data_IF_885895638563
#
_entry.id   IF_885895638563
#
_cell.length_a   1.000
_cell.length_b   1.000
_cell.length_c   1.000
_cell.angle_alpha   90.00
_cell.angle_beta   90.00
_cell.angle_gamma   90.00
#
_symmetry.space_group_name_H-M   'P 1'
#
loop_
_entity.id
_entity.type
_entity.pdbx_description
1 polymer ?
#
# COMPACT_ATOMS: atom_id res chain seq x y z
N UNK A 1 0.84 34.51 11.09
CA UNK A 1 0.40 33.60 10.45
C UNK A 1 1.00 32.34 11.01
N UNK A 2 0.05 31.21 11.48
CA UNK A 2 0.82 30.17 12.33
C UNK A 2 1.96 29.41 11.11
N UNK A 3 3.72 29.40 11.50
CA UNK A 3 4.21 28.92 11.00
C UNK A 3 4.12 27.37 10.23
N UNK A 4 3.47 26.85 9.58
CA UNK A 4 3.82 25.17 9.13
C UNK A 4 4.58 24.63 8.94
N UNK A 5 4.61 23.45 9.48
CA UNK A 5 5.72 22.94 9.50
C UNK A 5 6.01 22.19 8.11
N UNK A 6 7.16 21.71 7.40
CA UNK A 6 7.81 21.33 6.38
C UNK A 6 6.44 20.47 5.95
N UNK A 7 6.70 19.03 6.59
CA UNK A 7 5.71 17.98 6.79
C UNK A 7 3.78 18.19 6.53
N UNK A 8 3.55 19.16 7.14
CA UNK A 8 2.15 19.90 6.93
C UNK A 8 2.38 20.80 5.48
N UNK A 9 3.26 21.23 5.03
CA UNK A 9 3.33 21.50 3.61
C UNK A 9 3.69 20.62 2.64
N UNK A 10 3.83 19.49 2.80
CA UNK A 10 3.92 18.57 1.80
C UNK A 10 2.49 17.65 1.66
N UNK A 11 2.09 17.84 3.06
CA UNK A 11 0.67 17.30 3.19
C UNK A 11 -0.57 18.08 2.22
N UNK A 12 -0.58 19.55 3.05
CA UNK A 12 -1.39 20.46 1.52
C UNK A 12 -1.37 20.09 0.30
N UNK A 13 0.65 20.26 -0.14
CA UNK A 13 0.71 20.07 -1.50
C UNK A 13 0.48 19.07 -2.16
N UNK A 14 0.32 17.47 -1.62
CA UNK A 14 -0.33 16.16 -2.05
C UNK A 14 -1.58 16.50 -2.22
N UNK A 15 -2.30 17.18 -0.88
CA UNK A 15 -4.00 17.28 -1.33
C UNK A 15 -4.08 18.34 -2.48
N UNK A 16 -3.45 19.36 -2.58
CA UNK A 16 -3.72 20.30 -3.66
C UNK A 16 -3.40 19.55 -4.44
N UNK A 17 -2.92 18.79 -5.34
CA UNK A 17 -2.64 17.83 -6.23
C UNK A 17 -3.12 17.22 -6.90
N UNK A 18 -3.71 16.58 -5.97
CA UNK A 18 -4.44 15.70 -6.18
C UNK A 18 -6.07 15.99 -6.17
N UNK A 19 -6.56 16.96 -5.66
CA UNK A 19 -7.93 17.99 -6.04
C UNK A 19 -8.29 18.15 -7.38
N UNK A 20 -6.75 19.20 -7.78
CA UNK A 20 -6.73 19.71 -8.87
C UNK A 20 -6.88 18.52 -10.34
N UNK A 21 -5.88 17.38 -9.70
CA UNK A 21 -6.37 16.27 -11.08
C UNK A 21 -7.65 15.56 -10.91
N UNK A 22 -8.55 15.58 -10.05
CA UNK A 22 -9.59 15.17 -10.05
C UNK A 22 -10.74 15.79 -10.51
N UNK A 23 -10.56 17.51 -10.45
CA UNK A 23 -11.00 18.43 -10.84
C UNK A 23 -10.97 18.71 -12.46
N UNK A 24 -9.81 18.52 -12.52
CA UNK A 24 -9.33 18.44 -14.08
C UNK A 24 -10.00 17.31 -15.12
N UNK A 25 -10.44 16.17 -14.30
CA UNK A 25 -10.63 14.82 -14.85
C UNK A 25 -12.37 14.31 -15.04
N UNK A 26 -12.65 15.35 -14.31
CA UNK A 26 -14.34 15.18 -14.01
C UNK A 26 -15.08 16.60 -15.17
N UNK A 27 -14.16 17.37 -14.61
CA UNK A 27 -14.39 18.98 -15.54
C UNK A 27 -14.33 18.37 -16.69
N UNK A 28 -13.53 17.75 -17.57
CA UNK A 28 -13.14 17.23 -18.75
C UNK A 28 -14.68 16.54 -19.57
N UNK A 29 -15.17 15.07 -18.82
CA UNK A 29 -15.72 14.35 -18.58
C UNK A 29 -17.18 15.14 -18.79
N UNK A 30 -17.40 16.38 -17.61
CA UNK A 30 -18.62 17.01 -17.92
C UNK A 30 -18.90 17.73 -19.05
N UNK A 31 -17.39 18.69 -19.40
CA UNK A 31 -17.76 19.27 -20.79
C UNK A 31 -18.27 18.19 -22.11
N UNK A 32 -17.62 17.17 -22.04
CA UNK A 32 -17.99 16.29 -23.16
C UNK A 32 -19.46 15.72 -23.21
N UNK A 33 -19.54 15.86 -21.90
CA UNK A 33 -21.24 14.91 -21.92
C UNK A 33 -22.05 16.39 -22.26
N UNK A 34 -21.83 17.80 -21.43
CA UNK A 34 -22.44 19.15 -22.09
C UNK A 34 -22.41 18.99 -23.51
N UNK A 35 -21.34 18.65 -24.18
CA UNK A 35 -21.02 18.91 -25.50
C UNK A 35 -21.85 18.26 -26.15
N UNK A 36 -21.97 16.55 -26.27
CA UNK A 36 -22.74 15.61 -26.39
C UNK A 36 -24.32 16.18 -26.23
N UNK A 37 -24.87 16.53 -25.22
CA UNK A 37 -26.25 16.77 -24.77
C UNK A 37 -26.62 18.38 -25.66
N UNK A 38 -25.84 18.86 -25.73
CA UNK A 38 -26.12 20.94 -26.35
C UNK A 38 -25.83 19.90 -28.11
N UNK A 39 -25.72 18.75 -28.59
CA UNK A 39 -25.81 18.13 -30.07
C UNK A 39 -26.24 18.94 -30.77
N UNK A 40 -27.81 19.29 -30.65
CA UNK A 40 -28.63 20.23 -31.43
C UNK A 40 -28.85 21.37 -31.86
N UNK A 41 -27.80 22.29 -31.03
CA UNK A 41 -27.71 23.40 -30.85
C UNK A 41 -26.22 24.27 -31.61
N UNK A 42 -26.65 25.34 -32.31
CA UNK A 42 -25.17 26.25 -33.05
C UNK A 42 -24.21 26.29 -32.56
N UNK A 43 -23.04 25.77 -33.70
CA UNK A 43 -21.70 25.18 -33.06
C UNK A 43 -20.68 26.15 -31.93
N UNK A 44 -21.18 27.53 -32.02
CA UNK A 44 -20.82 28.37 -31.08
C UNK A 44 -21.62 28.55 -29.73
N UNK A 45 -22.72 27.76 -29.78
CA UNK A 45 -23.38 27.64 -27.95
C UNK A 45 -22.91 26.55 -27.92
N UNK A 46 -22.64 25.47 -28.53
CA UNK A 46 -21.79 24.05 -27.90
C UNK A 46 -21.13 24.27 -27.48
N UNK A 47 -19.93 24.86 -28.59
CA UNK A 47 -18.91 24.93 -27.59
C UNK A 47 -18.44 25.19 -26.40
N UNK A 48 -18.91 26.73 -26.26
CA UNK A 48 -19.04 27.72 -25.45
C UNK A 48 -19.86 27.00 -23.63
N UNK A 49 -20.82 26.73 -24.25
CA UNK A 49 -22.07 26.21 -23.31
C UNK A 49 -21.19 25.33 -22.37
N UNK A 50 -20.43 24.06 -23.26
CA UNK A 50 -19.40 22.94 -22.96
C UNK A 50 -18.14 22.96 -21.91
N UNK A 51 -17.72 24.34 -22.75
CA UNK A 51 -16.64 24.64 -21.75
C UNK A 51 -16.85 25.72 -20.58
N UNK A 52 -18.05 26.25 -20.63
CA UNK A 52 -18.29 26.98 -19.29
C UNK A 52 -18.75 26.19 -18.18
N UNK A 53 -19.34 24.84 -18.56
CA UNK A 53 -19.89 24.07 -17.76
C UNK A 53 -18.90 23.14 -17.09
N UNK A 54 -17.74 22.85 -18.05
CA UNK A 54 -16.43 21.92 -17.56
C UNK A 54 -15.74 22.80 -16.72
N UNK A 55 -15.64 24.19 -17.07
CA UNK A 55 -14.75 25.20 -16.01
C UNK A 55 -15.53 25.19 -14.53
N UNK A 56 -16.96 25.43 -14.94
CA UNK A 56 -17.64 25.54 -13.77
C UNK A 56 -17.75 24.64 -12.59
N UNK A 57 -17.74 22.98 -13.12
CA UNK A 57 -17.85 22.29 -12.57
C UNK A 57 -16.11 21.86 -12.11
N UNK A 58 -15.12 22.03 -12.64
CA UNK A 58 -13.91 21.62 -12.32
C UNK A 58 -13.60 22.23 -10.63
N UNK A 59 -14.01 23.91 -10.93
CA UNK A 59 -13.81 24.61 -9.97
C UNK A 59 -14.93 24.31 -8.54
N UNK A 60 -16.11 23.56 -8.84
CA UNK A 60 -16.52 22.98 -7.30
C UNK A 60 -16.09 21.55 -7.05
N UNK A 61 -15.94 21.06 -8.05
CA UNK A 61 -15.06 19.60 -7.61
C UNK A 61 -13.67 20.37 -6.94
N UNK A 62 -13.07 20.50 -7.32
CA UNK A 62 -11.78 20.66 -6.59
C UNK A 62 -11.60 21.53 -5.56
N UNK A 63 -12.82 22.39 -5.30
CA UNK A 63 -13.19 23.16 -3.65
C UNK A 63 -13.52 22.15 -2.86
N UNK A 64 -14.74 20.91 -3.03
CA UNK A 64 -15.10 19.96 -2.47
C UNK A 64 -13.93 19.12 -2.11
N UNK A 65 -13.18 18.57 -2.80
CA UNK A 65 -12.42 17.51 -2.81
C UNK A 65 -11.07 17.94 -1.84
N UNK A 66 -10.93 19.61 -1.98
CA UNK A 66 -9.79 20.19 -1.51
C UNK A 66 -10.12 20.59 0.15
N UNK A 67 -11.94 20.10 0.26
CA UNK A 67 -12.38 20.38 1.81
C UNK A 67 -12.72 19.46 2.21
N UNK A 68 -12.51 17.73 1.30
CA UNK A 68 -12.93 17.05 1.86
C UNK A 68 -11.43 16.16 2.54
N UNK A 69 -10.46 16.18 1.39
CA UNK A 69 -8.90 15.89 2.18
C UNK A 69 -8.60 16.50 3.31
N UNK A 70 -9.08 18.11 2.95
CA UNK A 70 -8.55 19.10 4.41
C UNK A 70 -9.08 18.40 5.69
N UNK A 71 -10.49 18.19 5.73
CA UNK A 71 -11.40 17.29 7.12
C UNK A 71 -10.92 16.17 7.70
N UNK A 72 -10.28 15.35 6.90
CA UNK A 72 -9.37 13.99 6.95
C UNK A 72 -8.48 14.57 8.07
N UNK A 73 -7.69 15.72 7.68
CA UNK A 73 -6.62 16.67 8.55
C UNK A 73 -7.38 17.58 9.31
N UNK A 74 -8.56 17.97 9.59
CA UNK A 74 -8.73 18.90 10.96
C UNK A 74 -8.36 18.27 11.93
N UNK A 75 -8.29 18.99 13.00
CA UNK A 75 -8.04 18.84 14.37
C UNK A 75 -9.27 18.99 14.79
N UNK A 76 -9.77 17.82 15.81
CA UNK A 76 -11.27 18.16 16.46
C UNK A 76 -11.54 18.95 17.52
N UNK A 77 -10.43 19.30 18.05
CA UNK A 77 -10.35 20.54 18.98
C UNK A 77 -10.91 22.16 18.47
N UNK A 78 -9.90 22.13 17.77
CA UNK A 78 -9.62 23.77 16.99
C UNK A 78 -10.31 23.79 15.53
N UNK A 79 -10.73 22.66 15.01
CA UNK A 79 -11.14 22.50 13.67
C UNK A 79 -10.38 23.07 12.75
N UNK A 80 -9.31 23.14 12.69
CA UNK A 80 -8.25 24.04 11.76
C UNK A 80 -7.58 23.14 11.04
N UNK A 81 -8.00 22.95 9.85
CA UNK A 81 -7.42 21.86 8.73
C UNK A 81 -5.83 22.06 8.27
N UNK A 82 -5.66 21.03 8.26
CA UNK A 82 -4.15 20.73 8.01
C UNK A 82 -3.34 21.12 9.11
N UNK A 83 -3.90 20.80 10.31
CA UNK A 83 -3.27 21.51 11.63
C UNK A 83 -2.41 20.17 12.56
N UNK A 84 -2.68 19.05 12.00
CA UNK A 84 -2.57 18.40 12.91
C UNK A 84 -1.03 17.14 11.65
N UNK A 85 0.10 16.92 12.86
CA UNK A 85 0.74 15.98 12.28
C UNK A 85 1.46 15.26 13.30
N UNK A 86 1.56 13.77 12.55
CA UNK A 86 2.42 12.82 13.57
C UNK A 86 3.99 12.84 14.10
N UNK A 87 4.48 13.44 15.59
CA UNK A 87 4.99 13.61 16.38
C UNK A 87 5.62 12.57 17.04
N UNK A 88 5.21 11.41 17.09
CA UNK A 88 5.59 10.28 17.72
C UNK A 88 5.15 8.66 17.32
N UNK A 89 5.76 8.12 17.34
CA UNK A 89 5.26 6.54 17.35
C UNK A 89 5.85 5.67 17.78
N UNK A 90 5.46 5.00 19.13
CA UNK A 90 5.66 3.67 19.56
C UNK A 90 5.26 2.21 19.37
N UNK A 91 6.24 1.52 19.12
CA UNK A 91 5.39 0.50 18.79
C UNK A 91 5.74 -0.82 19.72
N UNK A 92 5.07 -1.53 20.35
CA UNK A 92 5.27 -3.04 21.26
C UNK A 92 4.89 -4.06 21.26
N UNK A 93 6.04 -5.07 20.81
CA UNK A 93 5.84 -6.51 20.55
C UNK A 93 4.62 -7.12 21.51
N UNK A 94 3.68 -7.61 21.08
CA UNK A 94 2.97 -8.17 21.72
C UNK A 94 2.41 -9.68 21.46
N UNK A 95 2.60 -9.97 20.68
CA UNK A 95 2.84 -11.68 20.14
C UNK A 95 3.74 -12.08 18.98
N UNK A 96 4.35 -13.33 19.15
CA UNK A 96 5.38 -13.95 18.14
C UNK A 96 4.56 -15.00 17.85
N UNK A 97 3.79 -15.61 16.36
CA UNK A 97 3.61 -16.86 16.35
C UNK A 97 3.79 -17.56 15.12
N UNK A 98 4.59 -18.36 15.35
CA UNK A 98 5.04 -19.54 14.01
C UNK A 98 3.76 -20.00 13.64
N UNK A 99 3.72 -19.56 12.05
CA UNK A 99 2.90 -20.29 11.02
C UNK A 99 3.65 -20.81 9.93
N UNK A 100 3.14 -21.96 9.54
CA UNK A 100 3.12 -22.98 8.50
C UNK A 100 1.50 -23.02 7.78
N UNK A 101 2.40 -23.06 5.90
CA UNK A 101 1.42 -22.94 5.28
C UNK A 101 1.83 -23.97 4.48
N UNK A 102 1.12 -25.16 3.87
CA UNK A 102 1.33 -26.81 3.16
C UNK A 102 0.42 -26.92 2.17
N UNK A 103 0.79 -26.48 0.97
CA UNK A 103 0.48 -26.59 -0.65
C UNK A 103 0.77 -27.90 -1.45
N UNK A 104 0.04 -28.31 -1.74
CA UNK A 104 -0.11 -29.88 -2.73
C UNK A 104 0.52 -28.99 -4.12
N UNK A 105 1.24 -29.46 -4.70
CA UNK A 105 1.45 -29.34 -6.15
C UNK A 105 0.91 -30.55 -7.18
N UNK A 106 0.78 -29.99 -8.09
CA UNK A 106 0.21 -30.84 -9.53
C UNK A 106 0.96 -32.13 -9.41
N UNK A 107 2.18 -32.15 -9.44
CA UNK A 107 3.43 -32.86 -9.71
C UNK A 107 3.38 -33.72 -8.39
N UNK A 108 2.25 -34.08 -7.27
CA UNK A 108 2.63 -34.63 -6.25
C UNK A 108 3.88 -33.99 -5.08
N UNK A 109 4.30 -33.34 -5.45
CA UNK A 109 5.03 -32.61 -4.88
C UNK A 109 4.32 -31.80 -3.42
N UNK A 110 5.14 -31.39 -2.08
CA UNK A 110 4.40 -30.71 -1.26
C UNK A 110 5.36 -29.23 -0.85
N UNK A 111 5.09 -28.15 -0.92
CA UNK A 111 5.48 -26.76 -0.82
C UNK A 111 5.23 -26.72 1.01
N UNK A 112 6.08 -26.37 1.54
CA UNK A 112 5.83 -26.04 2.85
C UNK A 112 6.02 -24.57 3.01
N UNK A 113 5.74 -23.44 3.63
CA UNK A 113 5.87 -22.39 3.66
C UNK A 113 5.68 -21.54 5.21
N UNK A 114 7.31 -21.62 5.86
CA UNK A 114 7.00 -21.61 7.12
C UNK A 114 7.33 -19.76 7.46
N UNK A 115 7.15 -18.80 8.51
CA UNK A 115 6.84 -17.52 8.70
C UNK A 115 6.83 -17.13 10.01
N UNK A 116 7.21 -16.59 10.34
CA UNK A 116 6.95 -16.05 11.96
C UNK A 116 6.07 -14.50 11.58
N UNK A 117 5.02 -14.21 11.95
CA UNK A 117 3.99 -13.69 12.44
C UNK A 117 4.12 -12.74 13.90
N UNK A 118 4.76 -11.71 13.75
CA UNK A 118 4.77 -10.57 14.92
C UNK A 118 4.11 -9.53 14.93
N UNK A 119 2.60 -9.82 16.02
CA UNK A 119 1.68 -8.52 16.20
C UNK A 119 2.55 -7.26 17.51
N UNK A 120 2.20 -6.18 16.44
CA UNK A 120 2.73 -4.88 17.61
C UNK A 120 1.60 -3.68 17.73
N UNK A 121 1.45 -3.88 19.24
CA UNK A 121 0.28 -2.50 19.15
C UNK A 121 1.03 -0.98 18.79
N UNK A 122 0.26 -0.25 17.82
CA UNK A 122 1.21 0.75 17.75
C UNK A 122 0.56 1.79 18.10
N UNK A 123 1.37 2.66 19.38
CA UNK A 123 0.76 4.10 19.52
C UNK A 123 1.47 5.04 18.66
N UNK A 124 0.67 5.69 18.36
CA UNK A 124 0.38 7.19 17.15
C UNK A 124 0.04 8.43 17.88
N UNK A 125 0.96 9.03 17.99
CA UNK A 125 1.13 10.34 18.65
C UNK A 125 0.87 11.50 17.83
N UNK A 126 -0.33 12.51 18.01
CA UNK A 126 -0.57 13.50 17.07
C UNK A 126 -0.71 14.93 17.53
N UNK A 127 0.16 16.04 16.83
CA UNK A 127 -0.16 17.03 17.73
C UNK A 127 -0.70 18.00 16.27
N UNK A 128 -1.92 18.64 17.42
CA UNK A 128 -2.25 20.26 16.18
C UNK A 128 -1.24 20.93 16.49
N UNK A 129 0.26 21.73 15.21
CA UNK A 129 0.36 23.04 15.00
C UNK A 129 -0.75 24.46 15.41
N UNK A 130 -1.90 24.57 15.15
CA UNK A 130 -2.72 25.76 15.72
C UNK A 130 -3.41 25.59 17.27
N UNK A 131 -3.65 24.75 17.76
CA UNK A 131 -4.06 24.85 19.47
C UNK A 131 -2.45 23.85 20.11
N UNK A 132 -2.02 23.11 19.62
CA UNK A 132 -0.99 22.67 20.57
C UNK A 132 -1.54 21.50 21.16
N UNK A 133 -2.86 20.79 20.87
CA UNK A 133 -3.45 19.71 21.35
C UNK A 133 -3.01 18.25 21.03
N UNK A 134 -3.00 17.69 21.51
CA UNK A 134 -2.28 16.00 21.21
C UNK A 134 -3.45 14.94 21.57
N UNK A 135 -3.52 14.03 20.39
CA UNK A 135 -4.07 12.77 20.33
C UNK A 135 -3.43 11.60 20.02
N UNK A 136 -3.86 10.83 20.55
CA UNK A 136 -3.69 9.73 20.71
C UNK A 136 -3.99 8.02 19.52
N UNK A 137 -3.62 7.51 18.95
CA UNK A 137 -4.39 6.91 17.82
C UNK A 137 -3.57 5.62 17.90
N UNK A 138 -4.29 4.28 18.82
CA UNK A 138 -3.69 2.98 18.80
C UNK A 138 -4.24 2.12 18.09
N UNK A 139 -3.46 1.19 17.61
CA UNK A 139 -3.86 -0.05 16.45
C UNK A 139 -2.80 -0.99 16.30
N UNK A 140 -3.47 -1.84 16.35
CA UNK A 140 -2.65 -3.25 16.11
C UNK A 140 -2.16 -3.66 14.45
N UNK A 141 -0.68 -3.99 14.40
CA UNK A 141 -0.68 -4.10 13.05
C UNK A 141 0.21 -5.28 13.03
N UNK A 142 0.14 -6.28 12.41
CA UNK A 142 1.17 -7.35 11.96
C UNK A 142 1.67 -7.59 11.27
N UNK A 143 3.14 -8.21 10.99
CA UNK A 143 4.23 -8.05 10.49
C UNK A 143 4.97 -9.73 10.19
N UNK A 144 5.21 -10.14 8.91
CA UNK A 144 5.57 -11.25 8.62
C UNK A 144 7.14 -11.20 8.08
N UNK A 145 7.95 -12.18 9.24
CA UNK A 145 9.70 -12.27 9.03
C UNK A 145 9.46 -13.76 8.70
N UNK A 146 10.97 -13.68 8.58
CA UNK A 146 11.72 -15.38 8.02
C UNK A 146 10.75 -16.11 7.77
N UNK A 147 10.31 -15.97 6.28
CA UNK A 147 9.81 -16.64 5.17
C UNK A 147 10.49 -17.49 4.79
N UNK A 148 10.39 -18.62 4.95
CA UNK A 148 11.16 -20.00 4.49
C UNK A 148 10.35 -20.58 3.76
N UNK A 149 10.05 -20.92 2.33
CA UNK A 149 9.71 -22.05 1.59
C UNK A 149 10.50 -23.50 1.19
N UNK A 150 10.27 -24.42 2.02
CA UNK A 150 10.51 -26.08 1.38
C UNK A 150 9.71 -26.30 0.15
N UNK A 151 10.58 -26.92 -0.83
CA UNK A 151 9.81 -28.23 -1.37
C UNK A 151 10.23 -29.24 -1.33
N UNK A 152 9.15 -29.82 -0.91
CA UNK A 152 9.43 -31.61 -0.18
C UNK A 152 9.25 -32.41 -1.33
N UNK A 153 9.83 -32.84 -2.02
CA UNK A 153 9.79 -33.80 -3.46
C UNK A 153 9.25 -35.49 -2.68
N UNK A 154 7.96 -35.69 -3.42
CA UNK A 154 7.46 -37.33 -3.22
C UNK A 154 8.82 -37.72 -3.56
N UNK A 155 10.14 -38.34 -3.08
CA UNK A 155 10.88 -39.01 -3.74
C UNK A 155 10.37 -40.62 -4.12
N UNK A 156 10.28 -40.47 -5.15
CA UNK A 156 10.01 -42.37 -5.91
C UNK A 156 11.12 -43.30 -4.84
N UNK A 157 9.66 -44.17 -4.48
CA UNK A 157 10.85 -45.24 -3.96
C UNK A 157 11.41 -46.44 -5.14
N UNK A 158 12.06 -46.87 -4.87
CA UNK A 158 13.06 -47.58 -5.72
C UNK A 158 13.47 -47.44 -7.06
N UNK A 159 15.06 -47.98 -6.64
CA UNK A 159 15.67 -48.70 -7.68
C UNK A 159 16.67 -48.77 -8.10
N UNK A 160 17.82 -48.80 -7.38
CA UNK A 160 19.31 -49.51 -7.11
C UNK A 160 19.71 -50.61 -6.71
N UNK A 161 19.29 -51.60 -6.67
CA UNK A 161 19.87 -52.49 -6.52
C UNK A 161 20.71 -52.95 -7.51
N UNK A 162 22.31 -52.12 -7.21
CA UNK A 162 23.55 -52.77 -7.78
C UNK A 162 23.79 -53.97 -8.34
N UNK A 163 23.76 -53.87 -9.34
CA UNK A 163 24.46 -55.27 -10.65
C UNK A 163 25.58 -54.68 -11.36
N UNK A 164 26.77 -55.28 -10.93
CA UNK A 164 28.02 -55.32 -12.29
C UNK A 164 29.63 -54.91 -11.41
N UNK A 165 29.61 -55.85 -10.63
CA UNK A 165 31.06 -56.31 -10.87
C UNK A 165 32.55 -55.79 -11.52
N UNK A 166 33.41 -54.82 -11.05
CA UNK A 166 34.89 -55.04 -11.97
C UNK A 166 36.03 -55.69 -10.80
N UNK A 167 36.71 -56.41 -11.76
CA UNK A 167 38.21 -56.80 -11.06
C UNK A 167 39.20 -55.15 -10.77
N UNK A 168 40.08 -54.93 -9.86
CA UNK A 168 41.30 -54.67 -10.25
C UNK A 168 42.59 -55.06 -9.07
N UNK A 169 43.96 -55.52 -9.35
CA UNK A 169 44.41 -56.55 -8.73
C UNK A 169 45.70 -55.50 -8.57
N UNK A 170 45.78 -56.30 -7.12
CA UNK A 170 46.82 -55.09 -6.13
C UNK A 170 47.92 -56.38 -6.00
N UNK A 171 49.03 -55.97 -6.66
CA UNK A 171 50.27 -56.66 -6.44
C UNK A 171 51.07 -55.77 -5.73
N UNK A 172 52.24 -55.77 -4.51
CA UNK A 172 53.20 -55.61 -4.06
C UNK A 172 53.86 -56.60 -2.99
N UNK A 173 54.95 -56.55 -2.77
CA UNK A 173 55.97 -57.54 -2.13
C UNK A 173 56.30 -56.63 -0.55
N UNK A 174 56.67 -57.29 0.01
CA UNK A 174 57.56 -56.84 1.16
C UNK A 174 57.77 -59.10 2.35
N UNK A 175 58.62 -59.23 1.86
CA UNK A 175 59.91 -59.32 3.09
C UNK A 175 59.79 -58.80 3.85
N UNK A 176 59.52 -59.26 5.47
CA UNK A 176 60.92 -60.47 5.92
C UNK A 176 60.34 -61.44 6.90
#
# INVERSE_FOLDING_TARGET
MPNLTAEQEALRASIKKSAIIWGVVLGVIIAGLAYWLLGSQGSGIRSGGAALAGLVSAGMITRKNLSSGAAGAKCANCGAAFSVARVDRQEVLVNTTPKEERKVLDNGDTEITTWVEEVYDVDDTYKCSSCGDTTHKTYQTTRRKDEETVVKSAGKKGADAGKGNSHDKGKSAGKN
#
